data_IF_168634448865
#
_entry.id   IF_168634448865
#
_cell.length_a   1.000
_cell.length_b   1.000
_cell.length_c   1.000
_cell.angle_alpha   90.00
_cell.angle_beta   90.00
_cell.angle_gamma   90.00
#
_symmetry.space_group_name_H-M   'P 1'
#
loop_
_entity.id
_entity.type
_entity.pdbx_description
1 polymer ?
#
# COMPACT_ATOMS: atom_id res chain seq x y z
N UNK A 1 19.11 28.11 -6.10
CA UNK A 1 19.93 26.59 -6.18
C UNK A 1 18.75 25.73 -6.20
N UNK A 2 17.02 26.46 -6.22
CA UNK A 2 16.03 25.84 -5.83
C UNK A 2 15.22 25.07 -7.57
N UNK A 3 15.63 25.99 -8.51
CA UNK A 3 14.96 25.72 -9.62
C UNK A 3 15.60 24.81 -10.56
N UNK A 4 16.25 24.65 -10.48
CA UNK A 4 17.21 23.42 -10.95
C UNK A 4 16.75 21.84 -10.81
N UNK A 5 16.66 21.92 -9.25
CA UNK A 5 16.58 20.80 -8.65
C UNK A 5 15.41 20.83 -8.90
N UNK A 6 14.37 21.45 -9.00
CA UNK A 6 12.69 21.01 -9.69
C UNK A 6 12.83 20.78 -10.62
N UNK A 7 13.37 21.66 -11.83
CA UNK A 7 13.31 21.02 -13.22
C UNK A 7 13.43 19.84 -13.15
N UNK A 8 15.14 19.24 -12.49
CA UNK A 8 15.47 17.72 -12.62
C UNK A 8 14.32 16.94 -12.45
N UNK A 9 13.44 17.13 -11.09
CA UNK A 9 12.51 16.17 -10.90
C UNK A 9 11.18 16.06 -12.07
N UNK A 10 10.65 17.84 -12.41
CA UNK A 10 9.60 17.42 -13.39
C UNK A 10 10.30 16.57 -14.83
N UNK A 11 11.23 16.63 -15.86
CA UNK A 11 12.18 16.03 -15.97
C UNK A 11 11.72 14.51 -16.32
N UNK A 12 12.15 13.97 -14.92
CA UNK A 12 12.44 12.88 -14.53
C UNK A 12 10.38 11.86 -14.49
N UNK A 13 9.27 12.86 -13.97
CA UNK A 13 8.55 12.41 -13.77
C UNK A 13 7.51 12.65 -15.35
N UNK A 14 8.16 13.16 -16.41
CA UNK A 14 7.54 13.70 -17.78
C UNK A 14 8.21 12.18 -18.09
N UNK A 15 9.55 11.59 -18.30
CA UNK A 15 10.49 10.66 -18.85
C UNK A 15 8.79 9.18 -17.95
N UNK A 16 8.93 9.47 -16.79
CA UNK A 16 7.94 8.26 -16.35
C UNK A 16 6.61 7.96 -17.06
N UNK A 17 5.94 9.47 -17.83
CA UNK A 17 4.66 9.38 -18.51
C UNK A 17 4.93 9.08 -20.02
N UNK A 18 6.24 8.57 -20.20
CA UNK A 18 6.50 8.62 -21.94
C UNK A 18 6.55 7.25 -22.48
N UNK A 19 6.03 7.28 -23.55
CA UNK A 19 5.77 5.37 -24.65
C UNK A 19 7.24 5.33 -24.72
N UNK A 20 8.06 5.90 -24.55
CA UNK A 20 9.86 5.40 -24.89
C UNK A 20 9.91 4.54 -23.48
N UNK A 21 9.89 3.26 -23.54
CA UNK A 21 10.38 2.46 -22.94
C UNK A 21 11.63 2.99 -22.10
N UNK A 22 12.89 2.91 -22.65
CA UNK A 22 14.38 3.50 -22.51
C UNK A 22 14.05 4.93 -21.16
N UNK A 23 13.24 5.52 -21.81
CA UNK A 23 13.03 6.95 -20.94
C UNK A 23 12.64 6.39 -19.30
N UNK A 24 11.50 5.83 -19.58
CA UNK A 24 10.65 5.33 -18.40
C UNK A 24 11.87 4.57 -17.55
N UNK A 25 12.55 3.51 -17.77
CA UNK A 25 13.58 2.34 -17.43
C UNK A 25 14.60 3.50 -16.54
N UNK A 26 15.01 4.76 -17.27
CA UNK A 26 15.88 5.63 -17.21
C UNK A 26 15.30 6.20 -16.15
N UNK A 27 14.25 6.93 -16.03
CA UNK A 27 13.77 7.88 -15.25
C UNK A 27 13.35 6.77 -13.70
N UNK A 28 12.75 5.58 -14.16
CA UNK A 28 12.72 4.32 -12.50
C UNK A 28 14.28 4.43 -11.65
N UNK A 29 15.18 4.06 -12.45
CA UNK A 29 16.86 4.10 -11.79
C UNK A 29 17.05 5.26 -11.48
N UNK A 30 16.39 6.66 -12.04
CA UNK A 30 17.31 7.64 -11.79
C UNK A 30 16.15 7.90 -10.32
N UNK A 31 15.34 7.47 -9.71
CA UNK A 31 14.47 7.75 -8.75
C UNK A 31 14.91 6.44 -7.63
N UNK A 32 15.08 5.84 -8.40
CA UNK A 32 15.36 4.40 -7.11
C UNK A 32 16.85 5.23 -6.52
N UNK A 33 18.06 6.14 -7.11
CA UNK A 33 18.60 6.64 -7.13
C UNK A 33 19.07 7.44 -6.23
N UNK A 34 17.65 8.66 -6.45
CA UNK A 34 18.13 9.68 -6.06
C UNK A 34 16.68 9.88 -5.14
N UNK A 35 15.70 9.27 -4.45
CA UNK A 35 14.24 8.98 -4.24
C UNK A 35 13.79 10.44 -4.40
N UNK A 36 12.15 10.46 -4.47
CA UNK A 36 12.10 11.70 -4.35
C UNK A 36 10.52 11.48 -4.02
N UNK A 37 10.11 11.90 -2.86
CA UNK A 37 8.19 11.83 -2.43
C UNK A 37 7.44 11.77 -3.46
N UNK A 38 7.55 13.60 -3.88
CA UNK A 38 6.73 13.79 -5.20
C UNK A 38 6.56 13.16 -5.96
N UNK A 39 7.66 12.00 -6.44
CA UNK A 39 7.08 11.25 -7.42
C UNK A 39 5.97 9.88 -7.08
N UNK A 40 6.33 9.56 -6.03
CA UNK A 40 4.59 8.39 -5.44
C UNK A 40 4.17 8.62 -6.23
N UNK A 41 2.99 9.19 -6.33
CA UNK A 41 2.00 9.32 -6.84
C UNK A 41 2.15 9.03 -8.45
N UNK A 42 2.92 9.85 -8.69
CA UNK A 42 3.16 9.19 -10.66
C UNK A 42 3.63 7.88 -10.71
N UNK A 43 4.48 7.10 -9.82
CA UNK A 43 4.79 6.23 -9.90
C UNK A 43 3.64 4.97 -9.44
N UNK A 44 2.86 5.38 -8.81
CA UNK A 44 1.78 4.56 -8.61
C UNK A 44 0.75 4.59 -9.95
N UNK A 45 0.77 5.91 -10.18
CA UNK A 45 -0.14 5.61 -11.39
C UNK A 45 0.56 5.48 -12.76
N UNK A 46 1.79 5.12 -13.38
CA UNK A 46 2.72 3.98 -13.46
C UNK A 46 1.94 2.88 -13.44
N UNK A 47 2.20 2.44 -12.48
CA UNK A 47 1.80 0.68 -12.02
C UNK A 47 0.92 0.55 -12.34
N UNK A 48 -0.43 1.51 -12.34
CA UNK A 48 -1.65 0.88 -12.43
C UNK A 48 -2.12 1.01 -14.38
N UNK A 49 -1.09 1.86 -14.55
CA UNK A 49 -1.49 2.13 -16.29
C UNK A 49 -0.84 0.85 -17.20
N UNK A 50 0.74 0.85 -16.83
CA UNK A 50 1.80 -0.23 -17.44
C UNK A 50 1.29 -1.46 -17.93
N UNK A 51 1.59 -1.75 -19.26
CA UNK A 51 1.32 -3.30 -19.81
C UNK A 51 2.77 -3.96 -19.95
N UNK A 52 3.82 -3.50 -19.39
CA UNK A 52 5.16 -3.60 -20.05
C UNK A 52 5.30 -4.55 -18.43
N UNK A 53 5.75 -5.77 -18.72
CA UNK A 53 6.29 -6.58 -17.59
C UNK A 53 7.23 -5.96 -16.83
N UNK A 54 8.46 -5.63 -17.58
CA UNK A 54 9.95 -5.37 -17.31
C UNK A 54 9.50 -3.88 -16.27
N UNK A 55 8.88 -3.20 -16.69
CA UNK A 55 8.75 -1.95 -16.22
C UNK A 55 7.39 -1.98 -14.90
N UNK A 56 6.85 -2.87 -14.93
CA UNK A 56 5.94 -3.14 -13.90
C UNK A 56 6.74 -3.55 -12.77
N UNK A 57 7.54 -4.30 -12.93
CA UNK A 57 8.46 -5.44 -11.97
C UNK A 57 9.50 -4.03 -11.40
N UNK A 58 10.03 -3.50 -12.28
CA UNK A 58 11.06 -2.44 -11.90
C UNK A 58 9.94 -1.42 -11.05
N UNK A 59 9.08 -1.11 -11.35
CA UNK A 59 8.17 -0.19 -10.13
C UNK A 59 7.86 -0.88 -9.09
N UNK A 60 7.80 -1.96 -9.25
CA UNK A 60 6.95 -2.95 -7.66
C UNK A 60 8.57 -2.86 -6.82
N UNK A 61 9.59 -3.37 -7.57
CA UNK A 61 11.06 -3.32 -6.86
C UNK A 61 11.22 -2.13 -5.99
N UNK A 62 10.92 -1.04 -6.89
CA UNK A 62 11.49 0.13 -6.08
C UNK A 62 10.34 1.11 -5.03
N UNK A 63 9.28 0.61 -5.24
CA UNK A 63 8.47 0.57 -4.50
C UNK A 63 8.71 0.32 -2.92
N UNK A 64 8.92 -1.05 -3.07
CA UNK A 64 9.49 -2.05 -1.80
C UNK A 64 10.94 -1.93 -1.03
N UNK A 65 11.31 -0.85 -2.06
CA UNK A 65 13.04 -0.15 -1.59
C UNK A 65 12.89 1.10 -0.72
N UNK A 66 11.62 1.65 -0.58
CA UNK A 66 11.16 2.46 0.46
C UNK A 66 11.57 2.65 1.69
N UNK A 67 12.18 3.64 2.32
CA UNK A 67 11.99 3.45 3.55
C UNK A 67 11.90 4.94 4.82
N UNK A 68 11.34 6.01 3.79
CA UNK A 68 11.23 7.37 3.88
C UNK A 68 9.24 7.05 4.24
N UNK A 69 9.55 7.21 5.74
CA UNK A 69 7.83 7.13 6.60
C UNK A 69 7.41 8.08 5.91
N UNK A 70 7.58 9.55 5.81
CA UNK A 70 6.69 10.93 5.38
C UNK A 70 5.77 10.21 3.91
N UNK A 71 6.11 9.09 3.39
CA UNK A 71 5.23 8.15 2.08
C UNK A 71 4.23 7.36 2.88
N UNK A 72 4.09 7.54 3.61
CA UNK A 72 2.77 7.24 4.09
C UNK A 72 1.57 7.02 3.60
N UNK A 73 1.42 8.52 4.22
CA UNK A 73 -0.01 9.57 3.60
C UNK A 73 -0.59 9.32 2.65
N UNK A 74 1.03 8.96 1.81
CA UNK A 74 0.65 8.99 0.07
C UNK A 74 0.19 7.65 -0.30
N UNK A 75 0.80 6.83 0.46
CA UNK A 75 0.44 5.66 0.30
C UNK A 75 -1.12 5.09 0.35
N UNK A 76 -1.54 5.73 1.89
CA UNK A 76 -2.85 5.34 2.13
C UNK A 76 -3.89 6.56 1.08
N UNK A 77 -3.11 7.74 1.07
CA UNK A 77 -4.09 7.94 0.16
C UNK A 77 -4.60 7.38 -1.36
N UNK A 78 -3.68 6.55 -2.13
CA UNK A 78 -3.29 5.40 -3.13
C UNK A 78 -4.49 4.13 -2.63
N UNK A 79 -4.44 3.76 -1.28
CA UNK A 79 -5.08 2.72 -0.97
C UNK A 79 -6.65 2.78 -0.72
N UNK A 80 -6.87 4.46 -0.46
CA UNK A 80 -8.09 4.85 -0.19
C UNK A 80 -9.03 5.11 -1.80
N UNK A 81 -7.76 5.03 -2.82
CA UNK A 81 -8.49 5.31 -4.05
C UNK A 81 -9.41 4.41 -5.02
N UNK A 82 -10.32 4.45 -5.35
CA UNK A 82 -10.92 3.02 -6.09
C UNK A 82 -9.88 3.32 -7.48
N UNK A 83 -9.37 3.89 -8.37
CA UNK A 83 -8.72 4.19 -9.36
C UNK A 83 -7.35 3.27 -9.19
N UNK A 84 -6.86 2.86 -8.19
CA UNK A 84 -6.10 2.34 -8.26
C UNK A 84 -6.48 0.67 -7.76
N UNK A 85 -7.53 0.09 -7.63
CA UNK A 85 -7.90 -0.99 -7.28
C UNK A 85 -7.40 -2.36 -8.13
N UNK A 86 -6.84 -1.88 -9.61
CA UNK A 86 -5.60 -3.45 -9.71
C UNK A 86 -4.66 -3.48 -9.34
N UNK A 87 -4.12 -2.59 -8.25
CA UNK A 87 -2.83 -2.36 -7.96
C UNK A 87 -2.61 -2.65 -6.33
N UNK A 88 -4.13 -2.66 -5.42
CA UNK A 88 -4.30 -2.34 -4.28
C UNK A 88 -2.98 -3.37 -3.64
N UNK A 89 -3.55 -5.08 -3.79
CA UNK A 89 -2.44 -5.86 -3.15
C UNK A 89 -1.34 -5.48 -3.28
N UNK A 90 -0.64 -4.86 -4.21
CA UNK A 90 0.96 -4.57 -4.17
C UNK A 90 1.28 -3.16 -3.98
N UNK A 91 0.11 -1.82 -3.67
CA UNK A 91 0.12 -0.92 -2.78
C UNK A 91 0.27 -1.20 -0.89
N UNK A 92 -0.73 -2.61 -0.39
CA UNK A 92 -1.06 -2.86 0.86
C UNK A 92 0.35 -3.07 1.02
N UNK A 93 1.09 -4.34 0.50
CA UNK A 93 2.31 -4.90 0.77
C UNK A 93 3.16 -4.18 0.60
N UNK A 94 3.47 -3.18 0.24
CA UNK A 94 4.60 -2.20 0.34
C UNK A 94 4.91 -1.73 2.17
N UNK A 95 3.78 -2.33 2.79
CA UNK A 95 4.23 -1.61 4.20
C UNK A 95 5.13 -2.65 4.45
N UNK A 96 4.65 -3.95 4.29
CA UNK A 96 5.84 -4.82 4.98
C UNK A 96 6.78 -5.19 4.57
N UNK A 97 6.54 -4.94 2.73
CA UNK A 97 8.15 -5.15 2.86
C UNK A 97 8.86 -4.43 2.73
N UNK A 98 8.81 -3.34 3.00
CA UNK A 98 9.39 -2.19 3.06
C UNK A 98 10.34 -1.44 4.78
N UNK A 99 9.04 -2.61 5.61
CA UNK A 99 8.86 -2.18 6.90
C UNK A 99 8.40 -0.32 7.43
N UNK A 100 7.25 -0.35 6.32
CA UNK A 100 6.90 1.18 6.45
C UNK A 100 5.55 1.24 8.20
N UNK A 101 5.45 2.22 9.04
CA UNK A 101 4.68 1.97 9.68
C UNK A 101 3.53 2.52 9.80
N UNK A 102 2.70 1.66 9.22
CA UNK A 102 1.00 1.77 9.29
C UNK A 102 -0.15 1.70 10.39
N UNK A 103 0.57 1.72 11.43
CA UNK A 103 -0.29 1.13 12.71
C UNK A 103 -1.33 2.41 12.46
N UNK A 104 -0.90 3.73 12.70
CA UNK A 104 -2.29 4.36 12.56
C UNK A 104 -3.12 4.35 11.92
N UNK A 105 -3.39 2.90 10.46
CA UNK A 105 -4.02 3.03 9.69
C UNK A 105 -4.59 1.63 9.67
N UNK A 106 -4.60 1.18 10.96
CA UNK A 106 -5.18 -0.23 10.70
C UNK A 106 -6.79 -0.18 10.73
N UNK A 107 -7.74 1.09 10.76
CA UNK A 107 -9.20 0.85 10.34
C UNK A 107 -9.09 0.71 8.72
N UNK A 108 -8.09 1.74 7.79
CA UNK A 108 -7.85 1.52 6.44
C UNK A 108 -7.70 0.24 5.71
N UNK A 109 -7.16 -0.52 6.25
CA UNK A 109 -6.31 -1.69 5.65
C UNK A 109 -7.62 -2.68 6.23
N UNK A 110 -8.06 -2.93 7.28
CA UNK A 110 -9.50 -3.78 7.60
C UNK A 110 -10.57 -3.56 6.83
N UNK A 111 -10.63 -1.94 6.30
CA UNK A 111 -11.79 -1.72 5.27
C UNK A 111 -11.37 -2.31 4.36
N UNK A 112 -10.08 -2.41 3.69
CA UNK A 112 -9.49 -2.97 2.44
C UNK A 112 -9.67 -4.65 2.31
N UNK A 113 -9.38 -5.09 3.24
CA UNK A 113 -9.83 -6.59 3.59
C UNK A 113 -11.04 -6.98 3.39
N UNK A 114 -12.29 -6.39 3.99
CA UNK A 114 -13.77 -6.49 3.88
C UNK A 114 -13.67 -5.85 2.40
N UNK A 115 -13.94 -5.13 1.59
CA UNK A 115 -14.52 -5.09 0.73
C UNK A 115 -13.31 -5.03 -0.57
N UNK A 116 -12.05 -5.35 -0.35
CA UNK A 116 -11.45 -5.87 -1.44
C UNK A 116 -11.73 -6.98 -1.84
N UNK A 117 -10.44 -7.61 -2.62
CA UNK A 117 -10.26 -8.95 -3.46
C UNK A 117 -9.48 -9.96 -2.35
N UNK A 118 -9.84 -11.33 -2.66
CA UNK A 118 -9.32 -12.14 -1.48
C UNK A 118 -7.51 -11.80 -1.76
N UNK A 119 -6.75 -11.61 -2.99
CA UNK A 119 -5.27 -11.01 -2.54
C UNK A 119 -5.07 -9.64 -1.85
N UNK A 120 -5.76 -8.94 -1.66
CA UNK A 120 -6.13 -7.62 -0.99
C UNK A 120 -6.03 -8.08 0.25
N UNK A 121 -6.66 -9.00 0.97
CA UNK A 121 -7.44 -9.74 2.44
C UNK A 121 -5.62 -10.67 2.34
N UNK A 122 -4.84 -10.97 1.50
CA UNK A 122 -3.69 -11.71 2.00
C UNK A 122 -2.74 -10.21 2.55
N UNK A 123 -2.52 -9.38 1.51
CA UNK A 123 -1.53 -8.57 1.63
C UNK A 123 -1.44 -7.57 3.15
N UNK A 124 -3.20 -7.24 3.81
CA UNK A 124 -3.89 -7.21 4.71
C UNK A 124 -3.24 -7.51 5.90
N UNK A 125 -4.05 -9.21 5.70
CA UNK A 125 -3.34 -9.84 6.67
C UNK A 125 -1.78 -10.30 7.06
N UNK A 126 -1.07 -10.29 6.12
CA UNK A 126 0.34 -9.93 6.40
C UNK A 126 0.91 -8.56 7.00
N UNK A 127 0.36 -7.31 6.70
CA UNK A 127 0.66 -6.27 8.11
C UNK A 127 0.08 -6.35 8.82
N UNK A 128 -1.20 -6.78 9.50
CA UNK A 128 -1.30 -6.76 10.53
C UNK A 128 -0.14 -7.86 11.49
N UNK A 129 0.23 -8.92 10.72
CA UNK A 129 0.88 -9.69 11.66
C UNK A 129 2.72 -9.47 12.06
N UNK A 130 2.63 -8.39 11.10
CA UNK A 130 3.98 -7.38 11.42
C UNK A 130 3.45 -6.12 11.96
N UNK A 131 2.67 -5.57 12.53
CA UNK A 131 2.28 -4.55 13.53
C UNK A 131 3.22 -4.94 14.51
N UNK A 132 3.57 -3.91 14.93
CA UNK A 132 4.70 -3.91 16.27
C UNK A 132 4.25 -2.25 17.44
N UNK A 133 3.17 -2.39 17.14
CA UNK A 133 2.77 -0.95 17.63
C UNK A 133 1.71 -1.87 19.51
N UNK A 134 1.28 -1.10 19.86
CA UNK A 134 -0.13 -0.79 20.34
C UNK A 134 -1.07 -0.16 20.15
N UNK A 135 -2.96 -0.64 20.55
CA UNK A 135 -3.73 -0.19 19.69
C UNK A 135 -4.75 0.34 20.77
N UNK A 136 -6.07 0.81 20.89
CA UNK A 136 -6.88 1.47 21.47
C UNK A 136 -7.71 -0.15 21.68
N UNK A 137 -8.33 -0.88 23.02
CA UNK A 137 -9.30 -1.14 23.24
C UNK A 137 -10.68 -1.02 22.17
N UNK A 138 -11.26 -0.04 22.15
CA UNK A 138 -12.58 0.64 21.74
C UNK A 138 -12.24 0.26 20.29
N UNK A 139 -11.42 0.98 19.79
CA UNK A 139 -10.12 1.21 18.10
C UNK A 139 -10.76 -0.92 17.79
N UNK A 140 -9.89 -1.78 18.56
CA UNK A 140 -9.82 -3.16 17.94
C UNK A 140 -11.22 -3.59 18.12
N UNK A 141 -12.08 -3.20 19.25
CA UNK A 141 -13.87 -4.03 19.59
C UNK A 141 -14.04 -3.03 18.14
N UNK A 142 -14.14 -2.04 17.74
CA UNK A 142 -15.28 -1.79 16.71
C UNK A 142 -14.55 -2.23 15.29
N UNK A 143 -13.39 -2.88 15.27
CA UNK A 143 -12.64 -3.17 13.50
C UNK A 143 -13.27 -4.96 13.73
N UNK A 144 -13.32 -5.38 15.02
CA UNK A 144 -13.73 -6.72 15.15
C UNK A 144 -15.23 -6.94 14.93
N UNK A 145 -16.37 -5.95 15.18
CA UNK A 145 -17.92 -5.89 14.64
C UNK A 145 -18.05 -5.32 13.03
N UNK A 146 -16.73 -4.89 12.80
CA UNK A 146 -16.93 -4.41 11.46
C UNK A 146 -16.50 -6.10 10.66
N UNK A 147 -15.39 -6.62 10.70
CA UNK A 147 -15.46 -8.03 10.08
C UNK A 147 -16.62 -9.32 10.27
N UNK A 148 -17.18 -9.07 11.93
CA UNK A 148 -18.29 -10.14 11.80
C UNK A 148 -19.50 -9.53 11.07
N UNK A 149 -19.97 -8.42 11.00
CA UNK A 149 -21.30 -7.88 9.63
C UNK A 149 -20.50 -8.94 8.67
N UNK A 150 -19.10 -8.35 8.35
CA UNK A 150 -18.41 -8.65 6.63
C UNK A 150 -18.94 -10.27 6.69
N UNK A 151 -18.49 -11.20 7.31
CA UNK A 151 -18.64 -12.44 7.41
C UNK A 151 -20.00 -13.16 6.92
N UNK A 152 -21.02 -12.34 7.93
CA UNK A 152 -22.62 -12.51 7.33
C UNK A 152 -22.75 -12.67 5.69
N UNK A 153 -22.13 -11.87 5.12
CA UNK A 153 -22.40 -11.69 3.52
C UNK A 153 -21.57 -12.06 2.35
N UNK A 154 -19.99 -12.10 3.34
CA UNK A 154 -18.91 -13.10 2.67
C UNK A 154 -19.56 -14.24 1.78
N UNK A 155 -19.35 -14.11 0.23
CA UNK A 155 -19.87 -15.51 -0.10
C UNK A 155 -18.78 -16.22 -0.65
N UNK A 156 -17.84 -15.60 -0.78
CA UNK A 156 -16.53 -16.68 -1.16
C UNK A 156 -15.79 -17.08 0.40
N UNK A 157 -16.02 -18.15 -0.07
CA UNK A 157 -15.89 -19.29 1.33
C UNK A 157 -14.26 -19.07 1.85
N UNK A 158 -13.19 -18.97 1.05
CA UNK A 158 -11.77 -19.05 1.37
C UNK A 158 -11.52 -17.39 1.76
N UNK A 159 -11.95 -16.43 1.09
CA UNK A 159 -12.24 -15.00 1.70
C UNK A 159 -13.05 -15.01 2.92
N UNK A 160 -13.86 -15.62 3.35
CA UNK A 160 -14.42 -15.84 4.42
C UNK A 160 -13.67 -15.84 5.58
N UNK A 161 -13.09 -17.38 5.36
CA UNK A 161 -11.84 -18.15 6.03
C UNK A 161 -10.91 -16.86 6.64
N UNK A 162 -10.42 -16.71 5.38
CA UNK A 162 -9.29 -15.74 5.72
C UNK A 162 -9.89 -14.22 6.32
N UNK A 163 -10.60 -13.45 6.20
CA UNK A 163 -11.26 -12.10 7.14
C UNK A 163 -11.78 -13.11 8.34
N UNK A 164 -11.87 -14.02 9.27
CA UNK A 164 -12.20 -15.02 10.36
C UNK A 164 -11.03 -15.29 10.81
N UNK A 165 -9.59 -14.93 10.18
CA UNK A 165 -7.87 -15.26 10.32
C UNK A 165 -7.64 -14.12 10.84
N UNK A 166 -7.98 -12.76 9.85
CA UNK A 166 -7.34 -11.01 10.32
C UNK A 166 -8.23 -10.57 12.13
N UNK A 167 -9.75 -11.27 12.00
CA UNK A 167 -10.46 -10.95 12.95
C UNK A 167 -9.73 -11.70 14.11
N UNK A 168 -9.28 -12.82 14.08
CA UNK A 168 -8.57 -13.62 15.34
C UNK A 168 -7.14 -13.04 15.74
N UNK A 169 -6.33 -12.60 14.51
CA UNK A 169 -5.01 -11.82 14.43
C UNK A 169 -4.97 -10.37 15.19
N UNK A 170 -6.35 -9.98 15.32
CA UNK A 170 -6.76 -8.46 15.89
C UNK A 170 -6.66 -8.27 17.51
N UNK A 171 -6.87 -10.18 18.10
CA UNK A 171 -7.23 -10.17 19.58
C UNK A 171 -5.72 -10.92 19.75
N UNK A 172 -4.68 -10.56 18.79
CA UNK A 172 -3.27 -10.95 19.14
C UNK A 172 -2.13 -9.44 19.64
N UNK A 173 -2.90 -8.59 18.80
CA UNK A 173 -2.05 -7.25 18.79
C UNK A 173 -1.96 -6.59 20.36
N UNK A 174 -1.43 -5.92 20.71
CA UNK A 174 -1.19 -5.25 22.01
C UNK A 174 -2.24 -4.42 22.14
N UNK A 175 -2.59 -4.42 23.08
CA UNK A 175 -3.42 -3.43 23.81
C UNK A 175 -3.27 -2.52 24.78
N UNK A 176 -3.36 -1.58 24.64
CA UNK A 176 -3.25 0.01 25.68
C UNK A 176 -4.46 0.27 26.05
N UNK A 177 -4.10 0.47 27.79
CA UNK A 177 -5.08 0.82 28.71
C UNK A 177 -4.96 2.16 28.85
N UNK A 178 -5.86 2.87 29.00
CA UNK A 178 -5.69 4.40 29.90
C UNK A 178 -5.71 3.88 31.47
#
# INVERSE_FOLDING_TARGET
>A
MTDKKSNRLNNIIKDLGSDDKSKVLTAIKQLRKHGNRMAILPLIELLNTSKDDEITADLIQLLYDLKDQAVVDDLITAIEDETYAPVKAVLISIFWQSKLDGSDYLNTFIQQAIHGDYATAIEVMTVIDNLDASFDEEEISNLRFDLDDALQYEEDEEKAKLLATIQRSLNELNIEYD
#
